data_IF_020149680354
#
_entry.id   IF_020149680354
#
_cell.length_a   1.000
_cell.length_b   1.000
_cell.length_c   1.000
_cell.angle_alpha   90.00
_cell.angle_beta   90.00
_cell.angle_gamma   90.00
#
_symmetry.space_group_name_H-M   'P 1'
#
loop_
_entity.id
_entity.type
_entity.pdbx_description
1 polymer ?
#
# COMPACT_ATOMS: atom_id res chain seq x y z
N UNK A 1 25.28 17.44 47.23
CA UNK A 1 26.06 16.89 45.79
C UNK A 1 24.80 16.89 45.24
N UNK A 2 23.70 16.12 45.50
CA UNK A 2 22.25 15.81 44.72
C UNK A 2 21.64 17.02 44.02
N UNK A 3 22.19 18.20 44.17
CA UNK A 3 21.46 19.62 43.52
C UNK A 3 22.24 19.79 42.13
N UNK A 4 23.56 20.11 42.00
CA UNK A 4 24.52 19.27 41.01
C UNK A 4 24.21 18.96 39.91
N UNK A 5 23.96 17.32 40.42
CA UNK A 5 23.60 16.51 39.59
C UNK A 5 21.82 16.65 38.79
N UNK A 6 21.14 17.14 39.35
CA UNK A 6 20.06 17.88 38.94
C UNK A 6 20.17 18.99 37.74
N UNK A 7 21.27 19.95 38.18
CA UNK A 7 21.41 21.12 37.29
C UNK A 7 22.09 20.63 36.03
N UNK A 8 23.34 19.31 36.18
CA UNK A 8 23.48 18.59 35.25
C UNK A 8 22.69 18.13 33.95
N UNK A 9 21.78 17.02 34.71
CA UNK A 9 20.91 16.86 33.73
C UNK A 9 19.83 17.59 33.07
N UNK A 10 19.33 18.73 33.70
CA UNK A 10 18.51 19.82 32.98
C UNK A 10 19.75 20.40 32.19
N UNK A 11 20.87 20.78 31.94
CA UNK A 11 21.75 21.35 31.22
C UNK A 11 22.06 20.39 29.99
N UNK A 12 21.94 19.27 30.00
CA UNK A 12 22.31 17.92 29.16
C UNK A 12 21.07 17.55 28.11
N UNK A 13 20.21 17.91 29.09
CA UNK A 13 18.86 18.35 28.53
C UNK A 13 18.86 18.75 27.66
N UNK A 14 18.82 20.38 28.04
CA UNK A 14 18.80 21.38 27.52
C UNK A 14 19.69 21.26 26.04
N UNK A 15 20.81 20.77 26.23
CA UNK A 15 21.98 20.84 25.17
C UNK A 15 21.36 19.86 24.20
N UNK A 16 21.07 18.40 24.52
CA UNK A 16 20.87 17.67 23.40
C UNK A 16 19.15 18.41 23.04
N UNK A 17 18.36 19.07 23.74
CA UNK A 17 17.34 19.35 23.37
C UNK A 17 17.37 20.71 21.97
N UNK A 18 18.89 21.58 22.23
CA UNK A 18 19.40 22.50 21.25
C UNK A 18 20.19 22.19 20.45
N UNK A 19 20.50 20.78 20.38
CA UNK A 19 21.39 20.18 19.46
C UNK A 19 20.71 19.43 18.30
N UNK A 20 19.58 18.86 19.28
CA UNK A 20 18.03 18.30 18.12
C UNK A 20 17.39 19.61 17.79
N UNK A 21 16.91 20.64 18.21
CA UNK A 21 16.54 21.24 17.58
C UNK A 21 16.85 22.17 16.35
N UNK A 22 18.48 22.18 16.69
CA UNK A 22 19.40 23.30 15.78
C UNK A 22 20.02 21.68 14.68
N UNK A 23 19.80 20.44 14.92
CA UNK A 23 20.26 19.82 13.83
C UNK A 23 18.48 18.69 13.35
N UNK A 24 17.43 19.73 13.38
CA UNK A 24 16.48 19.14 13.34
C UNK A 24 16.34 19.57 11.70
N UNK A 25 17.09 17.88 11.10
CA UNK A 25 17.46 17.92 9.13
C UNK A 25 16.04 18.58 8.88
N UNK A 26 16.56 19.76 8.26
CA UNK A 26 14.93 20.26 7.24
C UNK A 26 14.31 19.14 6.51
N UNK A 27 14.65 18.27 6.34
CA UNK A 27 13.70 16.87 5.71
C UNK A 27 12.85 16.69 6.37
N UNK A 28 13.17 16.28 7.74
CA UNK A 28 11.91 15.94 9.12
C UNK A 28 10.95 16.75 9.20
N UNK A 29 11.73 18.21 9.54
CA UNK A 29 10.22 19.26 9.34
C UNK A 29 9.48 19.06 8.36
N UNK A 30 9.84 18.80 6.78
CA UNK A 30 9.03 19.15 5.83
C UNK A 30 8.01 17.66 5.92
N UNK A 31 8.56 16.53 6.46
CA UNK A 31 7.75 15.00 6.25
C UNK A 31 6.71 15.96 7.74
N UNK A 32 7.18 16.41 8.86
CA UNK A 32 5.93 16.35 9.84
C UNK A 32 5.03 17.54 9.37
N UNK A 33 5.25 18.90 8.57
CA UNK A 33 4.31 19.52 8.07
C UNK A 33 3.52 19.15 6.86
N UNK A 34 3.97 17.98 6.59
CA UNK A 34 3.12 17.34 5.31
C UNK A 34 2.51 16.31 5.86
N UNK A 35 2.63 15.69 7.02
CA UNK A 35 1.64 14.83 8.22
C UNK A 35 0.83 15.49 8.21
N UNK A 36 0.82 16.64 9.04
CA UNK A 36 -0.05 17.33 9.97
C UNK A 36 -1.13 17.79 8.50
N UNK A 37 -0.38 18.30 7.24
CA UNK A 37 -1.64 18.97 6.50
C UNK A 37 -2.35 17.68 5.75
N UNK A 38 -1.92 16.49 5.94
CA UNK A 38 -2.27 15.44 5.50
C UNK A 38 -3.81 14.56 6.52
N UNK A 39 -3.18 14.44 7.57
CA UNK A 39 -4.05 14.81 9.22
C UNK A 39 -5.53 15.85 9.07
N UNK A 40 -5.12 16.97 8.91
CA UNK A 40 -5.64 18.24 8.69
C UNK A 40 -7.39 17.82 7.14
N UNK A 41 -6.77 17.43 6.17
CA UNK A 41 -6.88 17.04 5.32
C UNK A 41 -8.65 15.66 5.30
N UNK A 42 -7.92 14.72 6.15
CA UNK A 42 -8.61 13.84 6.58
C UNK A 42 -9.27 14.27 7.56
N UNK A 43 -9.09 14.89 8.57
CA UNK A 43 -10.39 15.66 9.74
C UNK A 43 -11.29 16.10 8.51
N UNK A 44 -11.16 17.24 8.04
CA UNK A 44 -11.84 17.66 6.75
C UNK A 44 -12.71 17.51 6.39
N UNK A 45 -12.66 16.27 6.23
CA UNK A 45 -13.38 15.30 5.05
C UNK A 45 -14.19 14.49 6.14
N UNK A 46 -13.78 13.97 7.10
CA UNK A 46 -14.65 13.11 8.04
C UNK A 46 -15.52 13.72 8.42
N UNK A 47 -15.03 15.25 8.40
CA UNK A 47 -16.58 16.29 9.28
C UNK A 47 -17.36 16.48 7.93
N UNK A 48 -16.65 16.85 6.65
CA UNK A 48 -17.49 16.97 5.49
C UNK A 48 -18.55 15.51 5.29
N UNK A 49 -18.11 14.45 5.61
CA UNK A 49 -18.65 13.19 5.72
C UNK A 49 -20.12 13.30 6.61
N UNK A 50 -19.72 13.87 7.82
CA UNK A 50 -21.00 14.03 8.63
C UNK A 50 -22.14 14.57 7.97
N UNK A 51 -21.69 16.10 7.70
CA UNK A 51 -22.56 17.18 7.29
C UNK A 51 -23.40 16.38 5.78
N UNK A 52 -23.01 15.76 4.71
CA UNK A 52 -23.04 15.23 3.97
C UNK A 52 -24.12 14.04 4.27
N UNK A 53 -23.97 13.12 5.17
CA UNK A 53 -24.58 12.19 5.97
C UNK A 53 -25.92 12.84 6.69
N UNK A 54 -25.78 13.88 7.18
CA UNK A 54 -27.06 14.83 7.80
C UNK A 54 -27.92 15.50 6.49
N UNK A 55 -27.67 15.55 5.64
CA UNK A 55 -28.01 16.09 4.17
C UNK A 55 -28.70 14.73 3.35
N UNK A 56 -28.03 13.87 3.13
CA UNK A 56 -29.09 12.44 3.19
C UNK A 56 -29.90 12.09 3.73
N UNK A 57 -29.45 11.73 5.34
CA UNK A 57 -30.58 11.71 6.40
C UNK A 57 -32.23 12.61 6.28
N UNK A 58 -31.85 13.84 5.98
CA UNK A 58 -32.91 15.03 5.91
C UNK A 58 -33.58 14.30 4.18
N UNK A 59 -32.80 14.44 3.27
CA UNK A 59 -33.99 13.82 1.79
C UNK A 59 -34.68 13.06 2.26
N UNK A 60 -33.98 11.92 2.66
CA UNK A 60 -34.60 10.71 3.27
C UNK A 60 -35.87 10.91 3.66
N UNK A 61 -35.84 11.27 5.11
CA UNK A 61 -37.09 11.72 5.76
C UNK A 61 -37.93 12.62 4.87
N UNK A 62 -37.92 13.43 3.51
CA UNK A 62 -38.53 14.33 3.21
C UNK A 62 -39.27 13.29 1.95
N UNK A 63 -38.91 12.20 1.47
CA UNK A 63 -38.98 11.12 0.42
C UNK A 63 -40.32 10.68 1.35
N UNK A 64 -39.61 10.00 2.31
CA UNK A 64 -40.22 8.99 3.27
C UNK A 64 -41.99 9.88 3.62
N UNK A 65 -41.78 11.01 3.82
CA UNK A 65 -42.70 11.99 4.45
C UNK A 65 -44.09 12.69 3.30
N UNK A 66 -43.28 12.41 2.34
CA UNK A 66 -43.90 12.76 0.89
C UNK A 66 -44.38 11.90 0.62
N UNK A 67 -44.35 10.41 0.48
CA UNK A 67 -45.05 9.03 0.39
C UNK A 67 -45.78 8.92 0.87
N UNK A 68 -46.02 9.71 2.89
CA UNK A 68 -47.10 9.20 3.68
C UNK A 68 -47.86 9.85 3.28
N UNK A 69 -47.50 11.04 2.79
CA UNK A 69 -48.32 12.05 2.27
C UNK A 69 -49.68 11.30 1.24
N UNK A 70 -49.12 11.37 0.16
CA UNK A 70 -49.78 10.70 -1.08
C UNK A 70 -50.48 9.94 -0.49
N UNK A 71 -49.89 8.42 0.31
CA UNK A 71 -50.90 7.49 0.68
C UNK A 71 -52.08 7.97 1.48
N UNK A 72 -51.68 9.26 2.17
CA UNK A 72 -52.97 9.55 3.01
C UNK A 72 -54.03 10.34 2.13
N UNK A 73 -53.21 10.67 1.11
CA UNK A 73 -54.28 11.38 -0.06
C UNK A 73 -55.40 10.82 -0.75
N UNK A 74 -54.60 9.73 -1.28
CA UNK A 74 -55.72 8.00 -1.75
C UNK A 74 -56.60 7.82 -1.09
N UNK A 75 -56.58 7.32 0.63
CA UNK A 75 -56.97 7.46 1.60
C UNK A 75 -58.17 7.86 1.10
N UNK A 76 -57.97 9.49 1.77
CA UNK A 76 -59.01 10.74 1.61
C UNK A 76 -59.70 10.37 0.81
N UNK A 77 -59.65 10.21 -0.23
CA UNK A 77 -60.06 10.30 -1.82
C UNK A 77 -61.32 8.74 -1.66
N UNK A 78 -60.53 8.17 -1.23
CA UNK A 78 -61.75 7.23 -0.95
C UNK A 78 -62.33 6.99 -0.26
N UNK A 79 -62.20 7.55 1.02
CA UNK A 79 -63.47 7.89 2.30
C UNK A 79 -64.25 8.74 1.89
N UNK A 80 -63.61 9.63 1.00
CA UNK A 80 -64.81 10.82 0.35
C UNK A 80 -66.11 10.06 -0.88
N UNK A 81 -65.30 8.77 -1.72
CA UNK A 81 -65.63 8.42 -2.56
C UNK A 81 -67.04 7.61 -1.85
N UNK A 82 -66.36 6.43 -0.83
CA UNK A 82 -67.59 5.99 -0.14
C UNK A 82 -68.64 6.33 0.96
N UNK A 83 -68.20 7.95 1.47
CA UNK A 83 -69.16 8.95 2.48
C UNK A 83 -70.61 9.00 1.41
N UNK A 84 -70.30 9.48 -0.55
CA UNK A 84 -70.76 9.98 -1.21
C UNK A 84 -71.67 8.69 -1.34
N UNK A 85 -71.07 7.95 -1.81
CA UNK A 85 -71.77 6.37 -2.37
C UNK A 85 -72.43 5.61 -1.28
N UNK A 86 -72.54 6.05 -0.02
CA UNK A 86 -73.48 5.78 1.40
C UNK A 86 -74.22 6.51 1.24
N UNK A 87 -74.22 8.08 1.02
CA UNK A 87 -75.15 9.41 0.89
C UNK A 87 -76.50 8.55 -0.37
N UNK A 88 -75.44 8.74 -1.38
CA UNK A 88 -76.53 7.90 -2.27
C UNK A 88 -77.27 6.70 -2.38
N UNK A 89 -76.75 5.88 -1.76
CA UNK A 89 -77.39 4.46 -1.64
C UNK A 89 -78.63 4.58 0.22
N UNK A 90 -78.68 6.28 0.38
CA UNK A 90 -79.20 6.27 1.34
C UNK A 90 -79.13 5.93 2.50
N UNK A 91 -77.85 5.23 2.64
CA UNK A 91 -77.44 4.94 4.19
C UNK A 91 -76.49 5.84 4.98
N UNK A 92 -77.63 6.94 5.73
CA UNK A 92 -77.33 7.51 6.57
C UNK A 92 -76.45 7.80 7.39
N UNK A 93 -76.30 6.26 8.32
CA UNK A 93 -75.10 5.79 9.40
C UNK A 93 -73.81 5.98 9.06
N UNK A 94 -73.58 5.19 7.62
CA UNK A 94 -72.13 4.56 7.10
C UNK A 94 -72.24 5.93 6.50
N UNK A 95 -72.98 6.91 5.99
CA UNK A 95 -72.43 8.09 5.50
C UNK A 95 -71.53 9.23 6.66
N UNK A 96 -72.47 9.11 7.81
CA UNK A 96 -71.76 9.73 8.59
C UNK A 96 -70.47 9.42 9.34
N UNK A 97 -70.69 7.97 8.78
CA UNK A 97 -69.37 7.28 9.71
C UNK A 97 -67.87 7.76 8.39
N UNK A 98 -68.04 7.22 7.63
CA UNK A 98 -67.09 7.47 6.89
C UNK A 98 -66.74 8.81 6.37
N UNK A 99 -67.60 9.84 6.35
CA UNK A 99 -67.51 11.83 6.37
C UNK A 99 -66.36 11.97 7.58
N UNK A 100 -66.87 11.29 8.98
CA UNK A 100 -65.86 11.83 10.14
C UNK A 100 -64.40 11.08 10.04
N UNK A 101 -64.03 9.53 9.25
CA UNK A 101 -62.98 8.98 8.63
C UNK A 101 -62.17 10.14 7.52
N UNK A 102 -63.40 10.21 6.73
CA UNK A 102 -61.86 11.15 5.65
C UNK A 102 -62.26 12.68 6.48
N UNK A 103 -62.54 13.75 7.32
CA UNK A 103 -62.48 14.61 8.34
C UNK A 103 -60.98 14.40 9.23
N UNK A 104 -60.99 13.20 9.69
CA UNK A 104 -59.97 12.50 10.42
C UNK A 104 -58.64 12.33 9.76
N UNK A 105 -58.88 11.80 8.29
CA UNK A 105 -57.63 11.93 7.78
C UNK A 105 -57.33 13.48 6.73
N UNK A 106 -58.14 14.24 6.57
CA UNK A 106 -57.72 15.66 6.21
C UNK A 106 -57.51 16.54 7.26
N UNK A 107 -57.29 16.03 8.78
CA UNK A 107 -56.12 16.97 9.78
C UNK A 107 -54.82 16.21 9.73
N UNK A 108 -54.96 14.83 9.30
CA UNK A 108 -53.86 14.51 9.43
C UNK A 108 -52.68 14.60 8.39
N UNK A 109 -53.53 15.31 7.01
CA UNK A 109 -52.69 15.65 5.88
C UNK A 109 -52.52 16.97 6.22
N UNK A 110 -52.96 18.24 6.52
CA UNK A 110 -52.67 19.05 6.97
C UNK A 110 -51.57 18.98 7.97
N UNK A 111 -51.21 17.78 8.96
CA UNK A 111 -50.44 17.65 9.68
C UNK A 111 -48.93 17.65 8.99
N UNK A 112 -49.17 16.84 8.06
CA UNK A 112 -48.29 16.27 7.41
C UNK A 112 -47.63 17.04 6.28
N UNK A 113 -48.42 17.64 6.01
CA UNK A 113 -48.18 18.81 4.75
C UNK A 113 -47.10 19.62 5.24
N UNK A 114 -47.38 20.30 6.93
CA UNK A 114 -46.53 20.83 7.69
C UNK A 114 -45.12 20.51 7.96
N UNK A 115 -45.24 19.08 8.21
CA UNK A 115 -44.05 18.28 7.96
C UNK A 115 -43.27 18.38 7.07
N UNK A 116 -43.92 17.92 5.79
CA UNK A 116 -42.87 18.43 4.43
C UNK A 116 -42.24 19.65 3.72
N UNK A 117 -43.09 20.46 4.38
CA UNK A 117 -42.62 21.95 4.45
C UNK A 117 -41.46 22.48 5.24
N UNK A 118 -41.89 21.99 6.81
CA UNK A 118 -40.51 22.06 7.68
C UNK A 118 -39.29 21.74 6.89
N UNK A 119 -39.64 20.34 6.54
CA UNK A 119 -38.27 19.27 6.26
C UNK A 119 -37.57 19.73 4.93
N UNK A 120 -38.77 20.57 4.06
CA UNK A 120 -38.15 20.85 2.76
C UNK A 120 -36.95 22.18 2.92
N UNK A 121 -37.67 23.07 3.70
CA UNK A 121 -36.75 24.26 4.37
C UNK A 121 -35.34 23.45 4.94
N UNK A 122 -35.01 22.32 5.83
CA UNK A 122 -34.42 21.55 6.65
C UNK A 122 -33.57 21.46 5.18
N UNK A 123 -33.71 20.48 4.48
CA UNK A 123 -33.10 19.92 3.34
C UNK A 123 -32.60 21.24 2.50
N UNK A 124 -32.44 22.14 1.92
CA UNK A 124 -32.34 23.21 1.75
C UNK A 124 -31.28 23.30 2.34
N UNK A 125 -31.22 24.04 3.64
CA UNK A 125 -30.24 24.24 4.32
C UNK A 125 -29.09 23.45 4.30
N UNK A 126 -29.63 21.88 4.69
CA UNK A 126 -28.38 21.15 4.61
C UNK A 126 -28.21 20.39 3.15
N UNK A 127 -28.41 20.71 2.28
CA UNK A 127 -27.84 21.09 0.83
C UNK A 127 -27.08 21.94 0.60
N UNK A 128 -27.10 23.04 1.45
CA UNK A 128 -25.71 24.16 1.15
C UNK A 128 -24.87 23.98 2.02
N UNK A 129 -24.86 23.46 3.26
CA UNK A 129 -24.04 23.34 4.22
C UNK A 129 -23.21 22.33 3.68
N UNK A 130 -23.82 21.09 2.98
CA UNK A 130 -23.04 20.00 2.25
C UNK A 130 -21.97 20.33 0.91
N UNK A 131 -22.85 21.72 0.56
CA UNK A 131 -21.58 21.96 -0.72
C UNK A 131 -20.97 22.84 -0.13
N UNK A 132 -20.97 23.63 1.00
CA UNK A 132 -19.93 24.03 1.28
C UNK A 132 -19.02 23.25 2.02
N UNK A 133 -19.47 22.22 2.89
CA UNK A 133 -18.53 21.30 3.49
C UNK A 133 -17.35 20.61 2.38
N UNK A 134 -18.17 20.39 1.12
CA UNK A 134 -17.49 19.72 -0.52
C UNK A 134 -16.42 20.86 -0.80
N UNK A 135 -16.93 22.29 -0.81
CA UNK A 135 -15.83 23.24 -1.72
C UNK A 135 -14.47 23.40 -0.63
N UNK A 136 -14.75 23.19 1.10
CA UNK A 136 -14.20 23.09 1.81
C UNK A 136 -13.27 22.35 1.53
N UNK A 137 -13.42 20.58 1.45
CA UNK A 137 -12.44 19.60 1.28
C UNK A 137 -11.94 19.67 0.01
N UNK A 138 -12.12 20.22 -1.18
CA UNK A 138 -12.09 20.53 -2.32
C UNK A 138 -10.89 21.62 -2.27
N UNK A 139 -10.60 22.40 -1.54
CA UNK A 139 -10.05 23.55 -1.34
C UNK A 139 -9.12 23.09 -0.74
N UNK A 140 -9.19 22.65 0.35
CA UNK A 140 -8.03 21.97 1.14
C UNK A 140 -7.17 20.61 0.35
N UNK A 141 -7.97 19.83 -0.52
CA UNK A 141 -6.97 19.38 -1.70
C UNK A 141 -6.03 19.64 -2.56
N UNK A 142 -6.12 21.20 -3.09
CA UNK A 142 -5.61 21.37 -3.48
C UNK A 142 -4.30 22.11 -2.71
N UNK A 143 -4.98 22.83 -1.92
CA UNK A 143 -3.46 23.24 -1.08
C UNK A 143 -2.49 21.92 -0.43
N UNK A 144 -3.07 21.22 -0.43
CA UNK A 144 -2.47 20.02 0.14
C UNK A 144 -1.22 19.43 -0.83
N UNK A 145 -1.93 19.37 -2.08
CA UNK A 145 -1.40 18.99 -3.39
C UNK A 145 -0.31 20.32 -3.74
N UNK A 146 -0.11 21.85 -3.36
CA UNK A 146 0.94 22.47 -3.44
C UNK A 146 1.54 22.91 -2.25
N UNK A 147 1.19 21.56 -1.23
CA UNK A 147 2.06 21.48 -0.06
C UNK A 147 2.73 20.38 -0.78
N UNK A 148 2.62 19.70 -1.02
CA UNK A 148 3.58 18.18 -1.89
C UNK A 148 4.14 18.74 -2.81
N UNK A 149 4.09 19.40 -3.61
CA UNK A 149 5.19 20.02 -4.66
C UNK A 149 6.34 20.94 -4.17
N UNK A 150 6.01 21.82 -3.22
CA UNK A 150 6.56 22.51 -2.64
C UNK A 150 7.84 22.06 -1.63
N UNK A 151 7.23 20.88 -1.13
CA UNK A 151 8.27 20.15 -0.55
C UNK A 151 9.12 19.30 -1.24
N UNK A 152 8.45 19.11 -2.48
CA UNK A 152 9.49 18.51 -3.26
C UNK A 152 10.65 18.96 -3.75
N UNK A 153 10.19 20.41 -4.22
CA UNK A 153 10.92 21.48 -4.60
C UNK A 153 12.22 21.62 -3.18
N UNK A 154 11.63 22.01 -2.39
CA UNK A 154 12.62 22.12 -1.41
C UNK A 154 13.64 21.35 -0.52
N UNK A 155 13.13 20.00 -0.56
CA UNK A 155 13.95 18.77 -0.60
C UNK A 155 15.12 18.59 -1.77
N UNK A 156 14.41 18.78 -3.03
CA UNK A 156 15.40 19.03 -3.87
C UNK A 156 17.03 20.16 -3.49
N UNK A 157 16.17 21.19 -3.22
CA UNK A 157 17.39 22.17 -2.85
C UNK A 157 17.99 22.02 -1.92
N UNK A 158 18.00 21.12 -1.00
CA UNK A 158 18.62 20.82 0.35
C UNK A 158 19.31 19.84 -0.17
N UNK A 159 18.92 19.02 -0.76
CA UNK A 159 19.82 18.02 -1.54
C UNK A 159 20.98 18.58 -2.01
N UNK A 160 20.64 19.36 -3.08
CA UNK A 160 21.40 20.67 -3.63
C UNK A 160 22.65 21.01 -3.36
N UNK A 161 22.19 21.69 -1.70
CA UNK A 161 22.93 22.49 -0.55
C UNK A 161 23.74 21.12 0.04
N UNK A 162 23.29 20.21 0.71
CA UNK A 162 24.22 18.87 1.07
C UNK A 162 25.24 18.29 0.35
N UNK A 163 24.77 18.50 -1.22
CA UNK A 163 26.18 18.22 -2.09
C UNK A 163 27.15 18.92 -2.00
N UNK A 164 27.18 20.28 -2.04
CA UNK A 164 27.57 21.21 -1.68
C UNK A 164 28.80 21.62 -0.43
N UNK A 165 27.85 21.22 0.77
CA UNK A 165 28.43 20.93 1.64
C UNK A 165 29.19 19.78 1.86
N UNK A 166 28.98 18.70 1.46
CA UNK A 166 30.08 17.78 1.63
C UNK A 166 30.91 18.22 0.49
N UNK A 167 30.95 18.35 -0.54
CA UNK A 167 31.85 18.61 -1.47
C UNK A 167 33.21 19.56 -0.81
N UNK A 168 32.68 20.71 -0.27
CA UNK A 168 33.44 21.36 0.55
C UNK A 168 34.00 21.30 1.94
N UNK A 169 33.58 20.18 2.53
CA UNK A 169 33.87 19.54 3.57
C UNK A 169 35.13 18.33 3.20
N UNK A 170 34.59 17.86 2.24
CA UNK A 170 35.50 16.74 1.44
C UNK A 170 36.74 17.53 1.15
N UNK A 171 36.69 18.52 0.13
CA UNK A 171 37.92 19.50 -0.02
C UNK A 171 38.36 19.92 1.61
N UNK A 172 37.51 20.27 2.43
CA UNK A 172 38.16 20.96 3.59
C UNK A 172 39.38 19.89 4.51
N UNK A 173 38.80 18.66 4.44
CA UNK A 173 39.18 17.56 4.94
C UNK A 173 40.78 17.20 4.09
N UNK A 174 40.31 17.23 2.85
CA UNK A 174 41.55 17.02 1.69
C UNK A 174 42.54 17.53 2.16
N UNK A 175 42.31 19.08 2.19
CA UNK A 175 43.31 19.99 2.34
C UNK A 175 44.01 20.52 3.64
N UNK A 176 43.32 20.14 4.70
CA UNK A 176 43.45 19.90 5.81
C UNK A 176 44.84 18.15 6.29
N UNK A 177 44.98 17.40 5.02
CA UNK A 177 45.47 16.26 5.37
C UNK A 177 46.38 16.10 4.34
N UNK A 178 46.45 17.15 3.40
CA UNK A 178 47.68 17.71 2.41
C UNK A 178 48.63 18.14 2.60
N UNK A 179 49.33 17.70 4.15
CA UNK A 179 50.35 17.97 4.52
C UNK A 179 51.49 17.00 4.56
N UNK A 180 51.91 16.78 3.22
CA UNK A 180 53.59 15.53 2.58
C UNK A 180 53.30 14.42 2.28
N UNK A 181 52.15 14.15 1.95
CA UNK A 181 51.80 12.43 1.72
C UNK A 181 50.38 12.34 0.74
N UNK A 182 50.73 12.93 -0.16
CA UNK A 182 49.22 13.02 -1.39
C UNK A 182 50.17 12.33 -2.50
N UNK A 183 49.70 10.59 -2.83
CA UNK A 183 50.07 10.62 -4.74
C UNK A 183 49.94 11.32 -5.57
N UNK A 184 51.08 12.00 -6.11
CA UNK A 184 50.73 12.89 -7.40
C UNK A 184 49.47 11.95 -8.64
N UNK A 185 48.69 13.08 -9.49
CA UNK A 185 48.08 12.65 -10.39
C UNK A 185 48.96 11.67 -10.92
N UNK A 186 49.72 11.27 -11.70
CA UNK A 186 51.09 10.42 -12.31
C UNK A 186 51.08 9.06 -11.79
N UNK A 187 51.33 9.05 -10.14
CA UNK A 187 51.21 7.76 -9.80
C UNK A 187 50.01 6.96 -9.41
N UNK A 188 48.70 7.82 -9.39
CA UNK A 188 47.33 6.94 -9.68
C UNK A 188 47.30 6.74 -11.07
N UNK A 189 47.51 7.20 -11.97
CA UNK A 189 47.67 7.40 -13.23
C UNK A 189 48.10 5.85 -14.07
N UNK A 190 49.61 5.31 -13.21
CA UNK A 190 50.45 4.73 -13.04
C UNK A 190 50.05 3.32 -12.75
N UNK A 191 49.60 3.37 -11.25
CA UNK A 191 48.97 2.50 -10.66
C UNK A 191 47.53 1.68 -11.64
N UNK A 192 47.20 3.23 -11.84
CA UNK A 192 45.72 1.96 -12.83
C UNK A 192 45.95 1.78 -14.06
N UNK A 193 46.93 1.92 -14.87
CA UNK A 193 48.17 1.19 -16.26
C UNK A 193 48.08 0.24 -15.82
N UNK A 194 48.87 0.28 -14.34
CA UNK A 194 49.48 -1.26 -13.86
C UNK A 194 48.92 -2.42 -13.42
N UNK A 195 47.23 -2.40 -13.41
CA UNK A 195 45.74 -2.37 -12.26
C UNK A 195 45.57 -3.00 -13.81
N UNK A 196 44.98 -2.32 -14.82
CA UNK A 196 44.60 -3.10 -16.41
C UNK A 196 45.62 -3.72 -17.15
N UNK A 197 47.24 -3.29 -16.97
CA UNK A 197 47.91 -4.53 -17.85
C UNK A 197 47.86 -5.93 -16.94
N UNK A 198 47.69 -5.81 -15.80
CA UNK A 198 47.46 -6.85 -14.72
C UNK A 198 46.30 -7.76 -15.57
N UNK A 199 45.16 -7.18 -15.64
CA UNK A 199 44.04 -7.45 -15.88
C UNK A 199 44.14 -8.31 -17.15
N UNK A 200 44.71 -7.30 -17.94
CA UNK A 200 44.85 -8.20 -19.40
C UNK A 200 44.87 -9.33 -19.36
N UNK A 201 46.86 -9.04 -18.91
CA UNK A 201 47.27 -10.76 -18.66
C UNK A 201 46.69 -11.71 -17.71
N UNK A 202 46.13 -11.86 -16.78
CA UNK A 202 45.21 -12.56 -16.18
C UNK A 202 44.38 -13.29 -16.83
N UNK A 203 43.60 -12.26 -18.21
CA UNK A 203 42.34 -12.52 -19.05
C UNK A 203 43.36 -13.51 -20.26
N UNK A 204 44.30 -13.25 -20.52
CA UNK A 204 44.80 -13.71 -21.73
C UNK A 204 45.53 -14.92 -20.93
N UNK A 205 45.97 -15.61 -19.70
CA UNK A 205 45.98 -16.46 -18.91
C UNK A 205 44.79 -17.02 -18.94
N UNK A 206 43.69 -16.71 -18.55
CA UNK A 206 42.02 -17.73 -18.62
C UNK A 206 41.82 -18.00 -20.02
N UNK A 207 42.11 -17.17 -21.30
CA UNK A 207 42.03 -17.76 -22.38
C UNK A 207 42.62 -18.94 -22.72
N UNK A 208 43.87 -18.57 -22.24
CA UNK A 208 44.93 -19.81 -22.67
C UNK A 208 44.52 -21.20 -21.96
N UNK A 209 43.64 -20.88 -20.65
CA UNK A 209 43.13 -22.02 -19.72
C UNK A 209 42.13 -23.10 -20.42
N UNK A 210 40.90 -21.63 -20.75
CA UNK A 210 40.18 -22.37 -22.03
C UNK A 210 40.26 -23.21 -22.93
N UNK A 211 41.17 -22.52 -23.99
CA UNK A 211 41.95 -23.34 -25.08
C UNK A 211 42.71 -24.38 -24.76
N UNK A 212 43.39 -24.76 -23.55
CA UNK A 212 44.07 -25.93 -22.98
C UNK A 212 42.62 -27.26 -22.50
N UNK A 213 41.46 -26.46 -21.92
CA UNK A 213 40.44 -27.49 -21.47
C UNK A 213 40.17 -27.98 -23.08
N UNK A 214 39.46 -27.23 -24.09
CA UNK A 214 39.02 -27.55 -24.92
C UNK A 214 39.71 -28.71 -25.87
N UNK A 215 41.06 -28.43 -25.90
CA UNK A 215 41.99 -29.57 -26.26
C UNK A 215 41.77 -30.60 -25.55
N UNK A 216 41.41 -30.33 -24.23
CA UNK A 216 41.76 -31.96 -23.55
C UNK A 216 40.25 -32.65 -23.47
N UNK A 217 39.34 -31.91 -23.98
CA UNK A 217 37.52 -31.91 -24.29
C UNK A 217 37.61 -32.61 -25.66
N UNK A 218 38.30 -32.36 -26.37
CA UNK A 218 38.50 -32.70 -27.90
C UNK A 218 38.94 -34.53 -27.43
N UNK A 219 39.82 -34.35 -27.50
CA UNK A 219 41.30 -35.58 -27.23
C UNK A 219 40.24 -36.63 -26.16
N UNK A 220 39.39 -35.82 -25.00
CA UNK A 220 38.52 -37.22 -24.27
C UNK A 220 37.41 -37.85 -25.35
N UNK A 221 36.75 -36.61 -25.92
CA UNK A 221 35.65 -37.55 -27.19
C UNK A 221 36.24 -38.17 -27.99
N UNK A 222 37.26 -37.78 -28.57
CA UNK A 222 37.51 -38.85 -29.59
C UNK A 222 38.56 -40.43 -28.55
N UNK A 223 38.97 -40.18 -27.42
CA UNK A 223 39.05 -41.77 -26.96
C UNK A 223 37.59 -42.12 -26.47
N UNK A 224 36.56 -41.58 -25.99
CA UNK A 224 35.34 -42.15 -26.34
C UNK A 224 34.98 -42.78 -27.22
N UNK A 225 34.33 -41.84 -28.62
CA UNK A 225 34.37 -42.57 -29.63
C UNK A 225 35.18 -43.77 -30.29
N UNK A 226 36.62 -43.43 -30.07
CA UNK A 226 37.72 -44.86 -30.20
C UNK A 226 36.85 -46.03 -29.57
N UNK A 227 36.75 -45.73 -28.52
CA UNK A 227 36.43 -46.80 -27.29
C UNK A 227 35.15 -47.75 -27.89
N UNK A 228 33.90 -46.90 -28.38
CA UNK A 228 32.58 -46.88 -28.77
C UNK A 228 32.60 -48.01 -29.99
N UNK A 229 33.71 -47.45 -30.99
CA UNK A 229 34.00 -47.89 -31.97
C UNK A 229 34.64 -49.31 -31.81
N UNK A 230 35.30 -49.62 -30.92
CA UNK A 230 36.42 -50.79 -30.36
C UNK A 230 35.23 -51.44 -30.05
N UNK A 231 34.13 -50.84 -29.17
CA UNK A 231 33.09 -51.78 -28.45
C UNK A 231 32.35 -52.59 -29.37
N UNK A 232 32.43 -51.68 -31.08
CA UNK A 232 31.26 -52.29 -31.83
C UNK A 232 31.93 -53.20 -32.85
N UNK A 233 33.07 -53.19 -32.72
CA UNK A 233 34.23 -54.15 -33.55
C UNK A 233 34.45 -55.22 -32.55
N UNK A 234 34.09 -55.44 -31.38
CA UNK A 234 34.33 -56.38 -30.53
C UNK A 234 32.95 -56.95 -30.65
N UNK A 235 31.77 -56.38 -30.77
CA UNK A 235 30.40 -56.62 -30.67
C UNK A 235 29.95 -57.91 -32.15
N UNK A 236 30.56 -57.00 -33.14
CA UNK A 236 30.74 -57.56 -34.54
C UNK A 236 31.24 -59.22 -34.27
N UNK A 237 32.62 -59.30 -33.75
CA UNK A 237 33.60 -60.46 -33.83
C UNK A 237 33.17 -61.18 -32.66
N UNK A 238 31.95 -61.11 -32.20
CA UNK A 238 31.43 -61.99 -30.77
C UNK A 238 32.58 -62.10 -29.83
N UNK A 239 33.27 -61.19 -29.73
CA UNK A 239 34.50 -61.50 -28.21
C UNK A 239 34.10 -60.71 -27.46
N UNK A 240 32.81 -61.25 -26.16
CA UNK A 240 32.54 -60.67 -25.18
C UNK A 240 33.15 -60.95 -24.10
N UNK A 241 33.71 -59.78 -23.35
CA UNK A 241 34.37 -60.12 -21.96
C UNK A 241 33.90 -60.58 -21.01
N UNK A 242 34.05 -61.59 -20.12
CA UNK A 242 33.61 -62.08 -19.13
C UNK A 242 34.24 -62.40 -17.98
N UNK A 243 33.88 -61.94 -16.82
CA UNK A 243 33.70 -61.81 -15.65
C UNK A 243 34.51 -60.48 -15.17
N UNK A 244 34.49 -59.12 -14.80
CA UNK A 244 34.33 -60.16 -12.80
C UNK A 244 33.50 -59.42 -11.87
N UNK A 245 33.27 -59.68 -11.18
CA UNK A 245 32.36 -58.65 -9.44
C UNK A 245 32.93 -59.86 -8.39
N UNK A 246 33.37 -59.40 -7.51
CA UNK A 246 32.90 -58.13 -6.36
C UNK A 246 33.17 -57.36 -5.53
N UNK A 247 32.38 -56.69 -5.28
CA UNK A 247 32.07 -56.59 -3.92
C UNK A 247 32.65 -55.86 -2.38
N UNK A 248 31.54 -55.06 -1.74
CA UNK A 248 32.20 -54.52 -0.22
C UNK A 248 33.22 -53.49 -0.23
N UNK A 249 33.11 -52.48 0.75
CA UNK A 249 32.78 -52.30 1.91
C UNK A 249 32.33 -51.02 1.90
N UNK A 250 30.87 -50.15 2.14
CA UNK A 250 30.95 -49.54 4.23
C UNK A 250 31.76 -48.35 4.49
N UNK A 251 30.77 -47.75 4.61
CA UNK A 251 30.81 -46.41 6.05
C UNK A 251 31.61 -45.55 5.45
N UNK A 252 31.69 -44.12 5.99
CA UNK A 252 30.16 -43.44 7.16
C UNK A 252 30.89 -42.11 7.09
N UNK A 253 29.91 -40.72 6.91
CA UNK A 253 29.50 -39.87 7.64
C UNK A 253 30.84 -38.46 7.84
N UNK A 254 29.81 -37.81 7.14
CA UNK A 254 29.80 -35.86 7.61
C UNK A 254 30.61 -35.14 6.66
N UNK A 255 30.23 -34.32 6.32
CA UNK A 255 28.85 -32.81 6.93
C UNK A 255 28.79 -32.17 6.18
N UNK A 256 27.75 -31.26 6.09
CA UNK A 256 27.85 -29.34 5.64
C UNK A 256 26.79 -29.70 3.97
N UNK A 257 25.74 -29.20 4.18
CA UNK A 257 24.83 -28.78 3.38
C UNK A 257 24.77 -27.06 3.33
N UNK A 258 25.17 -26.27 2.45
CA UNK A 258 23.35 -25.99 2.50
C UNK A 258 23.03 -25.49 1.09
N UNK A 259 21.08 -25.64 0.56
CA UNK A 259 20.62 -24.77 0.42
C UNK A 259 20.79 -24.58 -1.25
N UNK A 260 18.85 -24.65 -1.94
CA UNK A 260 18.87 -23.68 -2.74
C UNK A 260 17.89 -24.77 -3.62
N UNK A 261 15.91 -24.85 -3.20
CA UNK A 261 15.08 -25.38 -3.93
C UNK A 261 15.01 -24.13 -5.40
N UNK A 262 14.24 -24.78 -6.46
CA UNK A 262 12.66 -24.76 -6.45
C UNK A 262 12.36 -25.83 -7.16
N UNK A 263 10.56 -26.02 -6.39
CA UNK A 263 9.73 -27.27 -6.95
C UNK A 263 9.23 -27.33 -8.18
N UNK A 264 7.96 -27.89 -9.21
CA UNK A 264 7.17 -28.62 -7.89
C UNK A 264 6.24 -29.86 -8.64
N UNK A 265 5.19 -30.31 -7.72
CA UNK A 265 4.15 -31.32 -8.56
C UNK A 265 4.41 -32.36 -7.97
N UNK A 266 2.86 -33.11 -6.99
CA UNK A 266 1.39 -32.72 -7.02
C UNK A 266 1.19 -33.47 -6.38
N UNK A 267 -0.11 -33.20 -6.01
CA UNK A 267 -1.56 -33.89 -5.24
C UNK A 267 -0.97 -35.04 -4.14
N UNK A 268 -1.74 -35.80 -3.11
CA UNK A 268 -3.41 -35.52 -2.66
C UNK A 268 -2.93 -36.19 -1.41
N UNK A 269 -3.99 -36.55 -0.43
CA UNK A 269 -5.21 -36.68 -0.54
C UNK A 269 -6.00 -36.03 1.44
N UNK A 270 -6.95 -35.68 1.35
CA UNK A 270 -8.42 -35.93 2.92
C UNK A 270 -7.88 -36.54 3.55
N UNK A 271 -8.51 -36.97 4.87
CA UNK A 271 -9.39 -35.95 5.64
C UNK A 271 -9.61 -35.84 6.73
N UNK A 272 -9.75 -35.12 7.91
CA UNK A 272 -10.12 -34.99 9.19
C UNK A 272 -10.66 -34.04 9.68
N UNK A 273 -12.02 -34.06 9.77
CA UNK A 273 -13.52 -33.96 11.04
C UNK A 273 -13.39 -32.68 11.70
N UNK A 274 -14.44 -31.54 12.01
CA UNK A 274 -14.62 -30.98 13.41
C UNK A 274 -15.71 -30.35 13.07
N UNK A 275 -16.94 -30.34 13.49
CA UNK A 275 -17.86 -29.26 14.26
C UNK A 275 -18.80 -28.73 13.31
N UNK A 276 -19.74 -29.35 12.91
CA UNK A 276 -21.41 -28.68 12.47
C UNK A 276 -22.13 -28.46 13.65
N UNK A 277 -22.57 -27.25 13.76
CA UNK A 277 -23.54 -26.93 15.04
C UNK A 277 -24.89 -27.39 15.07
N UNK A 278 -25.49 -28.00 16.18
CA UNK A 278 -26.84 -28.48 16.60
C UNK A 278 -27.41 -26.95 17.15
N UNK A 279 -28.65 -27.08 16.81
CA UNK A 279 -29.64 -26.15 17.91
C UNK A 279 -29.94 -24.83 17.31
N UNK A 280 -31.11 -24.60 17.23
CA UNK A 280 -32.55 -24.89 16.70
C UNK A 280 -33.36 -24.41 17.80
N UNK A 281 -34.27 -23.40 17.49
CA UNK A 281 -35.59 -23.48 17.50
C UNK A 281 -36.25 -21.93 17.23
#
# INVERSE_FOLDING_TARGET
MWKSIKKFWKYLGAKLNSIFNEVADPKIQLEQALTEAQEQHRKLKEQAANVIANQKQTQSRLDETLGQLEQLNRNAQQAVLMADEATRSGDAAKAAEYTSAAEAIANQLIAKEQDVEGLKALALQATQAAEQAKAAVQQNSRVLQQKLAEKQRLLSQLDQAKMQEQMNSAMATLSEQVGDDVPTLAEVKEKIEARHAKAKGMAEIQDMSVESRIVEIEQAAVNVEAQARLSEIRSKLGIGDAATAPAATAAAAGTAAPSGTPAPASETTSPGDGDALASGN
#
